data_IF_410647007968
#
_entry.id   IF_410647007968
#
_cell.length_a   1.000
_cell.length_b   1.000
_cell.length_c   1.000
_cell.angle_alpha   90.00
_cell.angle_beta   90.00
_cell.angle_gamma   90.00
#
_symmetry.space_group_name_H-M   'P 1'
#
loop_
_entity.id
_entity.type
_entity.pdbx_description
1 polymer ?
#
# COMPACT_ATOMS: atom_id res chain seq x y z
N UNK A 1 -2.04 17.62 -7.44
CA UNK A 1 -1.81 16.74 -7.81
C UNK A 1 0.00 16.35 -8.57
N UNK A 2 -0.98 16.00 -9.96
CA UNK A 2 0.56 15.71 -10.83
C UNK A 2 1.19 16.80 -11.27
N UNK A 3 1.74 17.70 -10.65
CA UNK A 3 2.26 18.94 -10.77
C UNK A 3 3.60 18.43 -9.38
N UNK A 4 3.41 17.29 -8.80
CA UNK A 4 4.63 17.72 -7.73
C UNK A 4 5.67 17.33 -7.99
N UNK A 5 6.79 17.07 -7.60
CA UNK A 5 7.79 16.49 -7.87
C UNK A 5 7.65 14.74 -7.33
N UNK A 6 7.21 14.35 -6.46
CA UNK A 6 6.86 13.18 -5.63
C UNK A 6 5.87 12.69 -7.33
N UNK A 7 4.96 13.27 -7.91
CA UNK A 7 4.23 12.63 -8.48
C UNK A 7 5.07 12.49 -10.12
N UNK A 8 6.16 13.81 -10.58
CA UNK A 8 7.26 13.86 -11.86
C UNK A 8 7.71 12.26 -11.43
N UNK A 9 8.43 11.73 -9.90
CA UNK A 9 9.64 11.24 -9.81
C UNK A 9 9.14 9.25 -10.48
N UNK A 10 7.74 9.49 -9.45
CA UNK A 10 6.93 8.45 -9.98
C UNK A 10 6.60 7.99 -11.31
N UNK A 11 6.38 9.13 -11.91
CA UNK A 11 5.78 8.75 -13.24
C UNK A 11 7.14 8.25 -14.65
N UNK A 12 7.90 9.10 -14.13
CA UNK A 12 9.44 9.42 -14.53
C UNK A 12 9.85 7.39 -14.31
N UNK A 13 9.84 7.11 -12.96
CA UNK A 13 10.36 5.87 -12.73
C UNK A 13 9.65 5.03 -13.50
N UNK A 14 8.24 4.67 -13.51
CA UNK A 14 7.17 3.56 -14.56
C UNK A 14 7.65 4.08 -15.85
N UNK A 15 7.45 5.32 -16.61
CA UNK A 15 7.68 5.27 -18.02
C UNK A 15 6.34 4.69 -18.18
N UNK A 16 6.57 3.91 -19.53
CA UNK A 16 5.13 3.26 -19.85
C UNK A 16 5.21 1.79 -19.42
N UNK A 17 5.44 1.08 -18.48
CA UNK A 17 5.98 0.11 -18.14
C UNK A 17 4.37 -0.40 -17.95
N UNK A 18 4.01 -1.74 -17.84
CA UNK A 18 2.70 -2.28 -17.70
C UNK A 18 2.87 -3.56 -16.37
N UNK A 19 2.25 -4.04 -15.82
CA UNK A 19 1.90 -4.50 -14.70
C UNK A 19 1.88 -6.61 -15.75
N UNK A 20 2.98 -6.73 -15.39
CA UNK A 20 3.36 -8.52 -16.29
C UNK A 20 2.24 -9.28 -16.48
N UNK A 21 0.73 -9.03 -15.94
CA UNK A 21 -0.37 -9.93 -15.92
C UNK A 21 -1.47 -9.59 -15.98
N UNK A 22 -1.77 -7.91 -15.81
CA UNK A 22 -2.64 -6.92 -16.53
C UNK A 22 -2.76 -6.65 -17.20
N UNK A 23 -1.81 -6.26 -17.29
CA UNK A 23 -1.23 -5.05 -18.53
C UNK A 23 -1.49 -3.86 -18.79
N UNK A 24 -1.81 -3.66 -17.59
CA UNK A 24 -1.99 -2.40 -17.17
C UNK A 24 -1.00 -1.34 -16.89
N UNK A 25 -0.86 -0.37 -17.16
CA UNK A 25 0.10 0.76 -17.05
C UNK A 25 0.34 1.03 -15.39
N UNK A 26 1.61 0.67 -14.98
CA UNK A 26 1.77 0.33 -13.47
C UNK A 26 1.67 2.37 -12.67
N UNK A 27 1.84 3.37 -13.63
CA UNK A 27 1.04 5.11 -13.41
C UNK A 27 -0.61 4.83 -12.72
N UNK A 28 -0.86 3.68 -12.91
CA UNK A 28 -2.38 3.76 -12.63
C UNK A 28 -2.71 3.16 -11.01
N UNK A 29 -1.66 2.52 -10.97
CA UNK A 29 -1.89 2.40 -9.24
C UNK A 29 -1.79 3.61 -8.20
N UNK A 30 -1.19 4.48 -8.94
CA UNK A 30 -0.96 6.03 -8.78
C UNK A 30 -1.80 6.59 -8.68
N UNK A 31 -2.47 6.94 -9.62
CA UNK A 31 -3.47 7.93 -10.27
C UNK A 31 -4.90 7.21 -9.75
N UNK A 32 -5.45 6.09 -9.46
CA UNK A 32 -6.52 5.29 -8.78
C UNK A 32 -6.22 5.72 -7.02
N UNK A 33 -4.94 5.26 -6.45
CA UNK A 33 -4.90 5.67 -5.45
C UNK A 33 -5.45 6.86 -4.82
N UNK A 34 -4.65 7.65 -5.67
CA UNK A 34 -4.95 9.13 -5.58
C UNK A 34 -6.20 9.68 -5.55
N UNK A 35 -7.35 9.02 -6.78
CA UNK A 35 -8.51 8.73 -6.39
C UNK A 35 -8.98 8.58 -4.80
N UNK A 36 -8.71 7.50 -4.41
CA UNK A 36 -9.20 7.14 -2.69
C UNK A 36 -9.34 8.41 -2.36
N UNK A 37 -7.54 8.75 -2.06
CA UNK A 37 -6.88 9.62 -0.93
C UNK A 37 -8.00 11.03 -0.84
N UNK A 38 -8.26 11.13 -1.96
CA UNK A 38 -9.15 12.31 -2.10
C UNK A 38 -10.59 12.60 -1.78
N UNK A 39 -11.05 11.31 -2.02
CA UNK A 39 -12.26 10.33 -1.59
C UNK A 39 -12.82 10.75 -0.28
N UNK A 40 -11.89 10.12 0.85
CA UNK A 40 -11.35 9.71 2.48
C UNK A 40 -11.01 11.48 2.92
N UNK A 41 -10.57 12.50 1.85
CA UNK A 41 -10.33 13.34 2.85
C UNK A 41 -8.85 13.49 2.94
N UNK A 42 -7.34 12.77 2.68
CA UNK A 42 -6.24 12.48 2.66
C UNK A 42 -5.48 13.52 3.14
N UNK A 43 -4.61 14.21 3.78
CA UNK A 43 -4.10 15.31 3.87
C UNK A 43 -2.56 15.37 2.16
N UNK A 44 -2.22 16.75 1.58
CA UNK A 44 -1.86 16.87 0.49
C UNK A 44 -0.36 16.19 1.03
N UNK A 45 0.35 15.89 2.17
CA UNK A 45 1.63 15.18 2.26
C UNK A 45 1.70 13.75 2.13
N UNK A 46 -0.05 12.87 3.00
CA UNK A 46 -0.12 12.18 2.25
C UNK A 46 -0.23 11.20 0.75
N UNK A 47 -1.03 12.47 0.02
CA UNK A 47 -1.44 11.79 -1.00
C UNK A 47 0.37 12.11 -1.87
N UNK A 48 1.34 12.82 -1.65
CA UNK A 48 2.49 13.05 -2.23
C UNK A 48 3.39 11.95 -1.72
N UNK A 49 3.38 11.30 -0.19
CA UNK A 49 4.31 10.03 0.18
C UNK A 49 3.98 9.26 -0.51
N UNK A 50 2.26 8.69 -0.72
CA UNK A 50 1.59 7.80 -1.55
C UNK A 50 1.98 7.62 -2.82
N UNK A 51 2.69 8.84 -3.36
CA UNK A 51 3.74 8.97 -4.99
C UNK A 51 4.46 8.40 -4.75
N UNK A 52 5.60 8.23 -3.35
CA UNK A 52 6.83 7.81 -3.45
C UNK A 52 6.93 6.34 -3.10
N UNK A 53 5.69 6.26 -2.52
CA UNK A 53 6.13 4.81 -1.84
C UNK A 53 6.35 3.70 -2.75
N UNK A 54 5.85 3.16 -3.55
CA UNK A 54 6.97 2.07 -4.70
C UNK A 54 8.26 2.30 -4.96
N UNK A 55 8.73 3.39 -4.95
CA UNK A 55 10.34 3.69 -5.18
C UNK A 55 11.34 3.51 -4.05
N UNK A 56 10.75 3.07 -2.69
CA UNK A 56 11.21 2.86 -1.37
C UNK A 56 10.29 1.78 -0.42
N UNK A 57 9.28 1.14 -1.05
CA UNK A 57 8.94 -0.05 -0.44
C UNK A 57 9.41 -1.41 -0.16
N UNK A 58 9.86 -1.95 -1.43
CA UNK A 58 11.06 -3.28 -1.15
C UNK A 58 12.82 -2.68 -1.20
N UNK A 59 13.32 -3.88 -0.67
CA UNK A 59 14.78 -3.72 -0.34
C UNK A 59 15.38 -3.14 -1.41
N UNK A 60 15.19 -3.81 -2.52
CA UNK A 60 16.13 -3.42 -4.05
C UNK A 60 15.80 -1.90 -4.11
N UNK A 61 14.55 -2.19 -4.30
CA UNK A 61 13.84 -0.47 -4.93
C UNK A 61 14.24 1.05 -4.08
N UNK A 62 14.35 0.56 -2.70
CA UNK A 62 15.00 1.44 -1.67
C UNK A 62 16.56 1.99 -1.74
N UNK A 63 17.45 0.97 -2.41
CA UNK A 63 18.84 0.91 -2.33
C UNK A 63 18.63 1.20 -3.88
N UNK A 64 18.02 0.67 -4.92
CA UNK A 64 18.37 1.46 -6.17
C UNK A 64 17.93 3.28 -6.15
N UNK A 65 17.22 3.41 -5.57
CA UNK A 65 16.33 5.02 -5.74
C UNK A 65 16.46 5.67 -4.61
N UNK A 66 17.20 5.41 -3.52
CA UNK A 66 17.84 5.91 -2.38
C UNK A 66 17.75 7.75 -2.76
N UNK A 67 18.77 7.75 -3.77
CA UNK A 67 19.06 9.13 -4.56
C UNK A 67 17.73 10.38 -4.27
N UNK A 68 16.72 9.83 -4.90
CA UNK A 68 15.56 10.33 -4.66
C UNK A 68 14.85 10.83 -3.58
N UNK A 69 15.66 10.23 -2.14
CA UNK A 69 15.15 10.78 -1.08
C UNK A 69 15.49 12.09 -0.94
N UNK A 70 16.99 13.08 -1.62
CA UNK A 70 17.14 14.06 -1.19
C UNK A 70 16.29 15.21 -2.03
N UNK A 71 15.19 14.63 -2.90
CA UNK A 71 14.50 15.61 -3.76
C UNK A 71 12.80 15.29 -3.08
N UNK A 72 12.67 14.33 -2.13
CA UNK A 72 11.23 14.96 -0.98
C UNK A 72 11.40 16.14 -0.15
N UNK A 73 10.39 16.52 0.51
CA UNK A 73 10.44 16.59 1.33
C UNK A 73 10.16 15.81 3.04
N UNK A 74 10.88 16.31 3.57
CA UNK A 74 11.57 15.28 5.50
C UNK A 74 10.78 14.48 5.86
N UNK A 75 9.11 15.08 5.78
CA UNK A 75 8.21 15.02 6.51
C UNK A 75 7.50 13.98 5.77
N UNK A 76 7.20 13.92 4.19
CA UNK A 76 6.94 13.15 3.20
C UNK A 76 7.72 11.75 3.17
N UNK A 77 9.12 12.20 3.21
CA UNK A 77 9.92 11.14 3.17
C UNK A 77 9.47 10.35 4.61
N UNK A 78 9.24 10.75 6.00
CA UNK A 78 9.73 10.50 6.82
C UNK A 78 7.73 9.51 6.88
N UNK A 79 6.72 9.56 6.21
CA UNK A 79 5.13 8.92 5.85
C UNK A 79 5.68 7.63 5.06
N UNK A 80 6.24 7.84 3.90
CA UNK A 80 6.67 6.88 2.70
C UNK A 80 7.32 5.90 3.48
N UNK A 81 8.57 6.18 4.66
CA UNK A 81 9.50 5.69 5.43
C UNK A 81 8.38 4.19 6.48
N UNK A 82 7.46 5.37 6.82
CA UNK A 82 6.97 4.74 8.00
C UNK A 82 5.63 3.74 7.61
N UNK A 83 5.27 3.97 6.30
CA UNK A 83 4.14 3.26 5.36
C UNK A 83 5.11 1.91 4.66
N UNK A 84 6.53 1.86 4.88
CA UNK A 84 7.12 0.59 4.31
C UNK A 84 7.04 -0.08 5.49
N UNK A 85 6.97 0.74 6.61
CA UNK A 85 7.58 -0.20 7.76
C UNK A 85 6.16 -1.20 8.28
N UNK A 86 4.96 -0.60 8.11
CA UNK A 86 3.84 -1.15 8.81
C UNK A 86 3.34 -2.10 7.74
N UNK A 87 3.03 -1.78 6.09
CA UNK A 87 3.03 -2.63 4.54
C UNK A 87 3.65 -3.61 4.89
N UNK A 88 5.27 -3.47 4.86
CA UNK A 88 5.53 -4.98 5.20
C UNK A 88 6.08 -5.30 6.04
N UNK A 89 5.60 -5.21 7.17
CA UNK A 89 5.56 -5.50 8.45
C UNK A 89 4.67 -7.31 8.49
N UNK A 90 3.41 -7.08 7.73
CA UNK A 90 2.67 -8.36 7.53
C UNK A 90 3.30 -8.68 6.84
N UNK A 91 4.18 -8.72 5.49
CA UNK A 91 4.43 -9.44 4.53
C UNK A 91 4.94 -10.58 5.01
N UNK A 92 6.03 -9.84 6.15
CA UNK A 92 7.59 -10.10 6.11
C UNK A 92 7.42 -11.24 6.62
N UNK A 93 7.82 -12.71 6.51
CA UNK A 93 8.18 -13.92 7.12
C UNK A 93 9.29 -13.75 7.98
N UNK A 94 10.06 -12.76 7.81
CA UNK A 94 10.98 -12.55 8.46
C UNK A 94 11.03 -12.64 10.18
N UNK A 95 9.56 -12.26 11.03
CA UNK A 95 9.75 -12.39 12.41
C UNK A 95 9.21 -14.18 12.55
N UNK A 96 9.13 -15.03 11.70
CA UNK A 96 9.46 -16.16 11.52
C UNK A 96 10.65 -16.53 12.04
N UNK A 97 12.11 -15.94 11.82
CA UNK A 97 13.32 -16.14 11.76
C UNK A 97 13.60 -15.72 13.03
N UNK A 98 13.09 -15.20 13.81
CA UNK A 98 13.45 -14.94 15.48
C UNK A 98 12.49 -15.64 16.16
N UNK A 99 12.82 -17.11 16.22
CA UNK A 99 11.58 -17.64 17.32
C UNK A 99 11.64 -17.34 18.52
N UNK A 100 10.44 -16.14 19.09
CA UNK A 100 10.33 -15.51 20.64
C UNK A 100 9.14 -16.40 21.11
N UNK A 101 8.48 -17.33 20.73
CA UNK A 101 7.42 -17.90 21.00
C UNK A 101 7.73 -19.01 22.09
N UNK A 102 9.14 -19.08 22.35
CA UNK A 102 9.29 -19.69 23.61
C UNK A 102 9.37 -18.81 24.59
N UNK A 103 10.11 -17.34 24.75
CA UNK A 103 9.87 -16.02 25.59
C UNK A 103 8.15 -15.58 25.49
N UNK A 104 7.67 -15.50 24.60
CA UNK A 104 6.07 -15.23 24.69
C UNK A 104 5.55 -16.22 25.33
N UNK A 105 5.41 -17.70 25.19
CA UNK A 105 4.71 -19.19 26.00
C UNK A 105 5.39 -18.45 27.41
N UNK A 106 6.36 -18.35 28.24
CA UNK A 106 6.66 -18.07 29.61
C UNK A 106 6.56 -16.97 29.57
N UNK A 107 5.91 -15.90 29.18
CA UNK A 107 5.27 -14.90 29.62
C UNK A 107 3.46 -14.83 29.84
N UNK A 108 3.34 -16.19 29.15
CA UNK A 108 1.64 -16.48 29.57
C UNK A 108 1.33 -16.09 28.17
N UNK A 109 1.50 -15.34 27.40
CA UNK A 109 1.09 -15.26 26.19
C UNK A 109 0.99 -16.60 24.67
N UNK A 110 -1.01 -16.51 24.88
CA UNK A 110 -0.67 -17.29 23.93
C UNK A 110 -1.00 -16.85 22.65
N UNK A 111 -0.43 -17.95 21.71
CA UNK A 111 -0.31 -17.55 19.91
C UNK A 111 -0.56 -16.31 20.06
N UNK A 112 0.01 -15.35 19.79
CA UNK A 112 -0.35 -14.11 18.96
C UNK A 112 -0.55 -14.28 17.71
N UNK A 113 -1.92 -14.57 16.90
CA UNK A 113 -2.19 -14.11 15.68
C UNK A 113 -1.71 -13.25 15.34
N UNK A 114 -1.09 -13.28 14.13
CA UNK A 114 -0.17 -11.97 12.99
C UNK A 114 -1.16 -11.16 12.94
N UNK A 115 -1.53 -10.42 13.97
CA UNK A 115 -2.39 -8.78 14.06
C UNK A 115 -1.70 -7.87 13.11
N UNK A 116 -2.17 -6.70 12.45
CA UNK A 116 -1.68 -6.07 11.65
C UNK A 116 -1.62 -4.67 12.94
N UNK A 117 -0.71 -4.51 13.00
CA UNK A 117 -0.21 -2.61 13.36
C UNK A 117 -0.17 -2.02 12.50
N UNK A 118 -1.22 -0.95 12.86
CA UNK A 118 -1.86 0.47 11.77
C UNK A 118 -0.39 1.48 12.75
N UNK A 119 -0.57 2.37 11.99
CA UNK A 119 0.51 3.53 11.85
C UNK A 119 -0.44 4.24 13.41
N UNK A 120 0.66 4.91 13.72
CA UNK A 120 0.24 5.97 14.71
C UNK A 120 -0.09 6.96 13.98
N UNK A 121 0.42 7.76 12.67
CA UNK A 121 0.18 8.52 11.87
C UNK A 121 -1.10 7.91 10.69
N UNK A 122 -1.99 8.85 11.12
CA UNK A 122 -3.38 8.85 10.68
C UNK A 122 -2.96 9.20 8.94
N UNK A 123 -2.03 9.92 8.40
CA UNK A 123 -1.69 9.80 6.74
C UNK A 123 -0.85 8.74 5.93
N UNK A 124 -0.18 7.56 6.94
CA UNK A 124 -0.13 6.64 6.55
C UNK A 124 -1.36 5.44 6.57
N UNK A 125 -2.01 5.52 7.65
CA UNK A 125 -3.21 4.79 7.52
C UNK A 125 -4.54 5.21 6.06
N UNK A 126 -4.57 6.32 5.88
CA UNK A 126 -4.73 6.85 4.57
C UNK A 126 -3.85 6.62 3.01
N UNK A 127 -2.75 6.20 3.40
CA UNK A 127 -1.88 5.44 2.21
C UNK A 127 -2.28 3.89 2.21
N UNK A 128 -2.35 3.59 3.25
CA UNK A 128 -2.49 1.59 3.23
C UNK A 128 -3.82 1.66 2.67
N UNK A 129 -5.16 2.36 3.20
CA UNK A 129 -6.63 2.64 2.45
C UNK A 129 -6.31 2.35 1.02
N UNK A 130 -5.90 3.34 -0.08
CA UNK A 130 -5.72 3.65 -0.90
C UNK A 130 -5.26 2.54 -1.47
N UNK A 131 -3.65 2.36 -0.90
CA UNK A 131 -2.91 1.14 -1.83
C UNK A 131 -3.60 -0.49 -1.52
N UNK A 132 -4.63 -0.60 -0.60
CA UNK A 132 -5.08 -2.03 -0.69
C UNK A 132 -6.29 -1.70 -1.40
N UNK A 133 -7.39 -1.18 -1.52
CA UNK A 133 -8.49 -0.60 -1.74
C UNK A 133 -7.94 -0.98 -3.22
N UNK A 134 -6.98 -0.15 -4.15
CA UNK A 134 -6.74 -0.26 -5.54
C UNK A 134 -5.89 -1.40 -5.71
N UNK A 135 -4.99 -2.14 -4.98
CA UNK A 135 -4.57 -3.49 -5.27
C UNK A 135 -5.56 -4.69 -5.12
N UNK A 136 -6.74 -4.37 -4.10
CA UNK A 136 -7.71 -5.31 -4.56
C UNK A 136 -9.24 -5.31 -5.28
N UNK A 137 -9.30 -4.32 -5.75
CA UNK A 137 -9.63 -3.84 -7.17
C UNK A 137 -8.85 -4.82 -8.29
N UNK A 138 -7.59 -4.35 -8.36
CA UNK A 138 -6.96 -5.18 -9.58
C UNK A 138 -6.81 -6.34 -9.41
N UNK A 139 -6.93 -7.08 -8.31
CA UNK A 139 -6.67 -8.50 -8.12
C UNK A 139 -8.29 -9.06 -8.12
N UNK A 140 -9.05 -8.60 -7.85
CA UNK A 140 -10.31 -9.19 -8.16
C UNK A 140 -10.67 -9.26 -9.85
N UNK A 141 -10.38 -7.68 -10.37
CA UNK A 141 -10.51 -7.96 -11.64
C UNK A 141 -9.59 -8.62 -12.64
N UNK A 142 -8.80 -8.89 -12.71
CA UNK A 142 -7.68 -9.42 -13.08
C UNK A 142 -6.48 -10.48 -12.53
N UNK A 143 -6.88 -11.03 -11.20
CA UNK A 143 -6.42 -12.38 -10.87
C UNK A 143 -7.13 -13.30 -10.23
N UNK A 144 -8.20 -12.87 -9.42
CA UNK A 144 -9.21 -13.67 -8.68
C UNK A 144 -9.06 -15.00 -9.31
N UNK A 145 -9.64 -15.15 -10.68
CA UNK A 145 -10.12 -15.86 -11.83
C UNK A 145 -8.73 -17.40 -11.53
N UNK A 146 -7.59 -16.77 -11.68
CA UNK A 146 -6.51 -17.75 -12.46
C UNK A 146 -5.56 -17.49 -11.53
N UNK A 147 -5.32 -16.94 -10.22
CA UNK A 147 -4.35 -16.51 -9.29
C UNK A 147 -4.22 -18.29 -8.75
N UNK A 148 -2.82 -18.72 -8.55
CA UNK A 148 -2.94 -20.31 -7.44
C UNK A 148 -3.37 -19.93 -5.96
N UNK A 149 -3.23 -18.64 -5.68
CA UNK A 149 -3.44 -18.43 -4.42
C UNK A 149 -4.42 -17.34 -4.03
N UNK A 150 -5.59 -17.82 -4.71
CA UNK A 150 -6.83 -16.50 -4.61
C UNK A 150 -7.24 -16.32 -3.75
N UNK A 151 -7.66 -17.47 -2.78
CA UNK A 151 -8.09 -17.82 -1.56
C UNK A 151 -7.20 -17.19 0.07
N UNK A 152 -6.45 -17.44 -0.19
CA UNK A 152 -4.96 -16.18 0.66
C UNK A 152 -4.87 -14.80 0.44
N UNK A 153 -5.01 -14.39 -0.94
CA UNK A 153 -4.78 -12.95 -1.33
C UNK A 153 -6.06 -12.40 -1.07
N UNK A 154 -7.60 -12.78 -1.21
CA UNK A 154 -8.90 -12.75 -0.95
C UNK A 154 -8.96 -12.47 0.43
N UNK A 155 -8.38 -13.34 1.54
CA UNK A 155 -8.39 -13.36 2.73
C UNK A 155 -7.48 -11.95 3.58
N UNK A 156 -6.16 -12.31 2.67
CA UNK A 156 -4.75 -10.80 2.83
C UNK A 156 -5.38 -9.42 3.10
N UNK A 157 -6.52 -9.43 1.55
CA UNK A 157 -7.25 -8.01 1.26
C UNK A 157 -8.19 -7.30 2.21
N UNK A 158 -8.81 -9.02 2.89
CA UNK A 158 -10.16 -8.36 3.65
C UNK A 158 -9.46 -8.14 4.76
N UNK A 159 -8.41 -8.83 5.74
CA UNK A 159 -7.89 -8.61 6.41
C UNK A 159 -7.55 -7.03 6.66
N UNK A 160 -6.78 -7.02 5.60
CA UNK A 160 -6.36 -5.52 5.69
C UNK A 160 -7.60 -4.31 5.92
N UNK A 161 -8.74 -4.30 4.90
CA UNK A 161 -9.38 -3.70 5.05
C UNK A 161 -10.40 -3.60 6.04
N UNK A 162 -10.43 -4.60 6.74
CA UNK A 162 -11.22 -4.50 8.04
C UNK A 162 -10.39 -3.71 9.17
N UNK A 163 -8.89 -3.90 9.20
CA UNK A 163 -8.16 -3.45 9.94
C UNK A 163 -7.99 -1.99 10.14
N UNK A 164 -7.85 -1.19 8.72
CA UNK A 164 -8.48 -0.20 8.63
C UNK A 164 -9.81 0.39 8.52
N UNK A 165 -10.63 -0.31 8.81
CA UNK A 165 -11.83 0.25 9.17
C UNK A 165 -12.70 0.24 7.90
N UNK A 166 -12.40 0.07 7.03
CA UNK A 166 -13.09 -0.17 5.45
C UNK A 166 -14.41 -0.73 5.12
N UNK A 167 -15.71 -0.30 5.33
CA UNK A 167 -16.45 -1.21 5.13
C UNK A 167 -16.88 -2.05 3.39
N UNK A 168 -17.49 -2.96 3.22
CA UNK A 168 -17.80 -3.30 1.91
C UNK A 168 -18.77 -2.58 1.17
N UNK A 169 -19.62 -1.63 1.87
CA UNK A 169 -20.42 -0.27 1.35
C UNK A 169 -19.32 0.54 1.20
N UNK A 170 -18.16 0.88 1.89
CA UNK A 170 -17.32 2.47 1.77
C UNK A 170 -16.49 1.86 0.56
N UNK A 171 -15.72 0.45 0.17
CA UNK A 171 -15.19 -0.12 -0.59
C UNK A 171 -15.72 -0.34 -1.87
N UNK A 172 -16.74 -0.20 -2.10
CA UNK A 172 -18.00 -0.08 -3.20
C UNK A 172 -18.17 1.23 -3.93
N UNK A 173 -17.80 2.19 -2.85
CA UNK A 173 -18.28 3.32 -3.30
C UNK A 173 -16.90 4.07 -3.52
N UNK A 174 -15.75 3.75 -2.99
CA UNK A 174 -14.40 3.99 -3.82
C UNK A 174 -14.25 3.08 -4.96
N UNK A 175 -13.95 1.99 -5.24
CA UNK A 175 -14.30 1.64 -6.71
C UNK A 175 -14.97 1.91 -7.79
N UNK A 176 -16.63 2.64 -7.23
CA UNK A 176 -17.40 3.15 -8.46
C UNK A 176 -16.83 4.52 -8.46
N UNK A 177 -15.83 5.45 -7.94
CA UNK A 177 -15.35 6.32 -7.75
C UNK A 177 -13.86 6.25 -8.70
N UNK A 178 -13.08 5.50 -8.42
CA UNK A 178 -11.73 5.19 -9.59
C UNK A 178 -12.01 4.95 -10.39
N UNK A 179 -13.25 3.87 -11.44
CA UNK A 179 -14.11 3.55 -12.62
C UNK A 179 -14.34 5.02 -12.82
N UNK A 180 -15.61 5.56 -12.55
CA UNK A 180 -15.87 7.17 -13.11
C UNK A 180 -14.50 8.03 -12.75
N UNK A 181 -13.55 8.44 -12.72
CA UNK A 181 -12.31 8.97 -12.77
C UNK A 181 -11.36 8.41 -14.26
N UNK A 182 -11.62 7.46 -15.03
CA UNK A 182 -11.35 7.42 -16.13
C UNK A 182 -12.22 7.58 -17.22
N UNK A 183 -13.23 7.76 -17.45
CA UNK A 183 -13.44 8.76 -18.51
C UNK A 183 -13.00 9.95 -18.85
#
# INVERSE_FOLDING_TARGET
MKDTIEYRLIRKHYGDRVAKRSQVPLINHINEGLVVLDAIGATEEAKRAFCLHPLFQADEDLKENFYMASFAFPHVLLLTMEYRSVANEFLSDKMDDIDISPLLRDLGYKEVAKQIRLSPLKEVNDMLIADKVQNYKDFVTYHQKTHARTSELDDYFNIWLEALGVSDAQYGELIKLIDESKV
#
